data_IF_230777568066
#
_entry.id   IF_230777568066
#
_cell.length_a   1.000
_cell.length_b   1.000
_cell.length_c   1.000
_cell.angle_alpha   90.00
_cell.angle_beta   90.00
_cell.angle_gamma   90.00
#
_symmetry.space_group_name_H-M   'P 1'
#
loop_
_entity.id
_entity.type
_entity.pdbx_description
1 polymer ?
#
# COMPACT_ATOMS: atom_id res chain seq x y z
N UNK A 1 11.68 24.69 -24.21
CA UNK A 1 11.13 23.02 -24.27
C UNK A 1 12.66 22.57 -24.08
N UNK A 2 13.48 22.89 -24.73
CA UNK A 2 14.55 22.06 -24.29
C UNK A 2 15.39 22.21 -22.68
N UNK A 3 15.30 23.44 -22.20
CA UNK A 3 15.33 23.53 -21.28
C UNK A 3 14.60 23.19 -19.88
N UNK A 4 13.54 22.79 -20.71
CA UNK A 4 11.94 22.03 -19.46
C UNK A 4 12.75 20.53 -19.78
N UNK A 5 12.74 19.87 -20.46
CA UNK A 5 12.90 18.64 -21.10
C UNK A 5 14.73 18.41 -20.45
N UNK A 6 15.81 19.04 -20.61
CA UNK A 6 16.92 19.23 -20.00
C UNK A 6 16.63 19.24 -18.02
N UNK A 7 15.80 19.97 -17.68
CA UNK A 7 15.47 19.69 -16.30
C UNK A 7 14.65 18.41 -15.98
N UNK A 8 13.81 18.29 -16.43
CA UNK A 8 13.23 16.96 -16.41
C UNK A 8 13.77 15.71 -16.49
N UNK A 9 14.72 15.29 -17.85
CA UNK A 9 15.66 14.26 -17.77
C UNK A 9 16.85 14.30 -17.69
N UNK A 10 17.11 15.76 -17.16
CA UNK A 10 18.76 15.68 -16.86
C UNK A 10 19.29 15.32 -15.70
N UNK A 11 18.03 15.14 -14.60
CA UNK A 11 18.37 13.91 -13.42
C UNK A 11 18.61 12.68 -14.06
N UNK A 12 18.51 12.23 -15.06
CA UNK A 12 18.30 10.75 -15.48
C UNK A 12 19.55 10.78 -16.43
N UNK A 13 20.25 11.24 -16.83
CA UNK A 13 21.56 11.70 -17.83
C UNK A 13 22.69 10.76 -17.31
N UNK A 14 22.99 11.22 -16.24
CA UNK A 14 24.08 9.99 -15.24
C UNK A 14 23.97 8.64 -14.54
N UNK A 15 22.41 7.89 -15.42
CA UNK A 15 22.07 6.91 -14.29
C UNK A 15 21.68 5.99 -15.54
N UNK A 16 22.15 4.70 -15.10
CA UNK A 16 22.29 3.63 -15.78
C UNK A 16 20.92 3.42 -15.89
N UNK A 17 20.32 3.02 -17.95
CA UNK A 17 19.90 2.75 -18.49
C UNK A 17 18.92 1.40 -17.61
N UNK A 18 19.32 0.65 -17.35
CA UNK A 18 18.95 -0.65 -16.36
C UNK A 18 18.06 0.37 -15.20
N UNK A 19 18.85 0.60 -14.63
CA UNK A 19 17.90 1.42 -13.39
C UNK A 19 16.52 2.21 -13.73
N UNK A 20 16.91 2.78 -14.52
CA UNK A 20 15.60 3.86 -15.10
C UNK A 20 13.87 2.63 -15.90
N UNK A 21 14.90 1.41 -16.48
CA UNK A 21 13.81 0.57 -16.84
C UNK A 21 13.24 -0.21 -15.77
N UNK A 22 14.33 -0.55 -14.61
CA UNK A 22 13.64 -1.63 -13.62
C UNK A 22 12.56 -0.23 -12.94
N UNK A 23 12.89 1.49 -12.45
CA UNK A 23 12.08 1.99 -12.29
C UNK A 23 10.57 2.05 -13.02
N UNK A 24 10.57 2.44 -14.09
CA UNK A 24 9.18 2.37 -14.67
C UNK A 24 8.80 1.08 -14.69
N UNK A 25 9.16 -0.14 -14.55
CA UNK A 25 8.34 -1.11 -14.36
C UNK A 25 8.23 -1.28 -13.18
N UNK A 26 8.55 -0.80 -12.12
CA UNK A 26 8.20 -0.38 -10.86
C UNK A 26 6.99 0.65 -10.95
N UNK A 27 6.86 1.70 -11.29
CA UNK A 27 6.29 2.50 -11.82
C UNK A 27 4.70 1.68 -12.17
N UNK A 28 5.23 0.74 -12.90
CA UNK A 28 3.95 0.11 -13.95
C UNK A 28 3.68 -0.71 -12.82
N UNK A 29 3.88 -1.61 -12.18
CA UNK A 29 3.55 -2.44 -11.42
C UNK A 29 2.83 -1.58 -10.09
N UNK A 30 3.30 -0.88 -9.94
CA UNK A 30 2.50 -0.04 -8.54
C UNK A 30 0.94 0.92 -8.99
N UNK A 31 1.16 0.97 -10.27
CA UNK A 31 -0.04 1.86 -11.35
C UNK A 31 -1.46 0.44 -11.34
N UNK A 32 -0.78 -0.54 -11.53
CA UNK A 32 -0.99 -2.01 -12.10
C UNK A 32 -1.92 -2.29 -10.96
N UNK A 33 -1.04 -2.34 -9.65
CA UNK A 33 -2.13 -2.70 -8.45
C UNK A 33 -3.17 -2.14 -7.62
N UNK A 34 -3.18 -0.90 -8.25
CA UNK A 34 -4.36 0.57 -7.62
C UNK A 34 -5.17 0.39 -8.56
N UNK A 35 -5.15 0.19 -9.89
CA UNK A 35 -6.06 -0.53 -10.94
C UNK A 35 -7.45 -1.47 -10.48
N UNK A 36 -6.19 -2.70 -10.01
CA UNK A 36 -6.60 -4.14 -9.58
C UNK A 36 -7.63 -3.78 -8.31
N UNK A 37 -7.26 -2.90 -7.28
CA UNK A 37 -8.00 -2.50 -5.98
C UNK A 37 -9.00 -1.85 -6.31
N UNK A 38 -9.78 -1.11 -6.84
CA UNK A 38 -10.82 -0.64 -7.36
C UNK A 38 -11.59 -1.72 -8.31
N UNK A 39 -10.92 -2.99 -8.78
CA UNK A 39 -11.59 -4.40 -9.02
C UNK A 39 -11.75 -5.28 -8.17
N UNK A 40 -11.26 -5.14 -6.93
CA UNK A 40 -11.46 -6.31 -5.46
C UNK A 40 -10.84 -7.45 -5.73
N UNK A 41 -9.91 -7.10 -6.55
CA UNK A 41 -9.13 -8.46 -6.67
C UNK A 41 -7.50 -8.58 -5.80
N UNK A 42 -7.42 -9.96 -5.51
CA UNK A 42 -6.69 -10.21 -5.19
C UNK A 42 -5.39 -9.94 -5.01
N UNK A 43 -5.15 -9.93 -6.27
CA UNK A 43 -3.46 -9.80 -7.26
C UNK A 43 -3.07 -8.37 -6.67
N UNK A 44 -4.08 -7.33 -6.06
CA UNK A 44 -3.60 -6.00 -5.72
C UNK A 44 -2.34 -6.25 -5.08
N UNK A 45 -2.37 -6.97 -3.94
CA UNK A 45 -1.37 -7.21 -2.77
C UNK A 45 0.23 -7.30 -3.35
N UNK A 46 0.04 -8.48 -4.55
CA UNK A 46 1.37 -9.36 -5.24
C UNK A 46 2.03 -8.53 -5.98
N UNK A 47 1.26 -7.97 -6.83
CA UNK A 47 1.42 -6.49 -7.67
C UNK A 47 2.08 -5.56 -7.05
N UNK A 48 1.70 -4.98 -6.15
CA UNK A 48 2.05 -3.77 -5.03
C UNK A 48 3.27 -4.57 -4.62
N UNK A 49 3.54 -5.51 -4.22
CA UNK A 49 4.59 -6.35 -3.39
C UNK A 49 5.82 -6.19 -3.99
N UNK A 50 5.73 -6.70 -5.39
CA UNK A 50 7.15 -6.29 -6.50
C UNK A 50 6.99 -5.06 -6.61
N UNK A 51 6.12 -3.98 -7.06
CA UNK A 51 6.59 -2.67 -6.98
C UNK A 51 7.90 -2.27 -6.01
N UNK A 52 7.09 -2.76 -4.56
CA UNK A 52 7.63 -2.45 -3.55
C UNK A 52 8.85 -3.05 -3.23
N UNK A 53 9.20 -3.99 -3.79
CA UNK A 53 10.51 -5.21 -3.96
C UNK A 53 11.56 -4.23 -4.72
N UNK A 54 11.40 -3.84 -5.82
CA UNK A 54 11.84 -3.31 -7.01
C UNK A 54 12.44 -2.27 -6.55
N UNK A 55 11.67 -1.33 -5.39
CA UNK A 55 11.84 0.16 -5.19
C UNK A 55 13.07 0.23 -4.11
N UNK A 56 12.56 -0.75 -3.24
CA UNK A 56 13.74 -1.20 -1.89
C UNK A 56 15.14 -1.57 -2.84
N UNK A 57 15.03 -2.36 -3.39
CA UNK A 57 16.23 -2.75 -3.96
C UNK A 57 17.02 -1.57 -5.02
N UNK A 58 16.24 -0.80 -5.27
CA UNK A 58 16.38 0.72 -6.09
C UNK A 58 17.65 1.69 -5.19
N UNK A 59 16.53 1.43 -3.80
CA UNK A 59 17.05 2.59 -2.80
C UNK A 59 18.14 2.23 -2.35
N UNK A 60 18.84 0.61 -1.88
CA UNK A 60 19.69 -0.02 -2.09
C UNK A 60 20.84 0.91 -2.62
N UNK A 61 20.66 0.50 -3.78
CA UNK A 61 21.87 1.24 -4.47
C UNK A 61 22.05 2.06 -4.75
N UNK A 62 21.70 3.26 -4.68
CA UNK A 62 21.45 4.67 -4.12
C UNK A 62 22.23 4.90 -2.80
N UNK A 63 21.81 4.30 -1.74
CA UNK A 63 22.55 4.40 -0.26
C UNK A 63 21.87 5.33 0.49
N UNK A 64 20.06 5.72 -0.22
CA UNK A 64 19.46 6.04 0.62
C UNK A 64 18.97 5.28 1.86
N UNK A 65 19.29 5.36 2.56
CA UNK A 65 18.87 3.79 3.35
C UNK A 65 17.71 4.28 4.08
N UNK A 66 17.28 5.57 4.54
CA UNK A 66 15.84 5.70 5.12
C UNK A 66 14.86 6.17 4.63
N UNK A 67 14.93 6.16 2.70
CA UNK A 67 13.41 5.63 1.93
C UNK A 67 13.55 4.16 2.11
N UNK A 68 14.18 3.56 2.12
CA UNK A 68 14.59 2.02 1.73
C UNK A 68 13.72 1.22 2.88
N UNK A 69 13.90 1.68 3.95
CA UNK A 69 13.26 1.49 5.54
C UNK A 69 12.31 1.24 5.64
N UNK A 70 11.44 2.64 4.36
CA UNK A 70 9.97 2.95 4.56
C UNK A 70 9.37 2.19 3.51
N UNK A 71 10.10 2.04 2.35
CA UNK A 71 9.44 1.26 1.34
C UNK A 71 9.93 -0.46 1.93
N UNK A 72 10.68 -0.65 2.62
CA UNK A 72 10.68 -2.19 3.25
C UNK A 72 9.24 -2.77 4.47
N UNK A 73 9.46 -1.73 5.13
CA UNK A 73 7.94 -1.26 6.35
C UNK A 73 6.82 -1.43 5.37
N UNK A 74 6.56 -0.96 4.12
CA UNK A 74 5.54 -1.08 3.05
C UNK A 74 5.20 -2.02 2.77
N UNK A 75 6.55 -3.31 2.26
CA UNK A 75 6.14 -4.56 1.92
C UNK A 75 5.75 -5.17 2.80
N UNK A 76 6.14 -5.64 4.03
CA UNK A 76 5.74 -6.31 4.91
C UNK A 76 4.61 -6.17 5.71
N UNK A 77 3.92 -4.78 5.39
CA UNK A 77 2.90 -4.61 5.50
C UNK A 77 1.91 -4.75 4.74
N UNK A 78 2.37 -4.68 3.39
CA UNK A 78 1.22 -4.84 2.33
C UNK A 78 1.12 -6.87 2.41
N UNK A 79 2.34 -7.59 2.48
CA UNK A 79 1.85 -9.07 3.18
C UNK A 79 1.41 -9.47 4.34
N UNK A 80 1.49 -8.75 5.62
CA UNK A 80 0.31 -8.58 6.69
C UNK A 80 -1.09 -8.84 6.25
N UNK A 81 -1.80 -7.71 4.97
CA UNK A 81 -2.73 -7.22 4.57
C UNK A 81 -2.87 -8.07 3.94
N UNK A 82 -2.28 -8.53 3.08
CA UNK A 82 -2.50 -9.83 2.55
C UNK A 82 -2.96 -11.22 2.95
N UNK A 83 -2.65 -11.42 3.89
CA UNK A 83 -2.34 -12.52 4.34
C UNK A 83 -4.20 -12.38 4.93
N UNK A 84 -4.26 -11.35 6.09
CA UNK A 84 -5.21 -11.13 6.94
C UNK A 84 -6.85 -11.49 5.73
N UNK A 85 -6.58 -10.53 4.28
CA UNK A 85 -7.87 -10.40 3.57
C UNK A 85 -7.77 -12.08 2.93
N UNK A 86 -7.14 -12.60 2.51
CA UNK A 86 -6.98 -14.46 1.97
C UNK A 86 -7.80 -14.74 2.92
N UNK A 87 -7.57 -14.67 4.82
CA UNK A 87 -8.07 -15.82 5.19
C UNK A 87 -9.75 -15.31 5.95
N UNK A 88 -9.92 -14.01 5.38
CA UNK A 88 -11.49 -13.75 5.44
C UNK A 88 -12.12 -13.94 3.93
N UNK A 89 -11.68 -14.24 2.94
CA UNK A 89 -12.55 -14.31 1.79
C UNK A 89 -12.87 -16.29 1.57
N UNK A 90 -11.90 -16.93 2.70
CA UNK A 90 -12.30 -18.14 2.75
C UNK A 90 -12.96 -18.67 3.56
N UNK A 91 -13.25 -17.36 4.88
CA UNK A 91 -14.12 -17.85 5.37
C UNK A 91 -15.91 -17.39 4.97
N UNK A 92 -16.04 -16.37 4.39
CA UNK A 92 -17.12 -16.13 3.92
C UNK A 92 -17.16 -17.28 2.74
N UNK A 93 -16.90 -17.87 2.00
CA UNK A 93 -16.92 -18.37 1.01
C UNK A 93 -17.72 -19.86 1.53
N UNK A 94 -16.87 -20.76 2.86
CA UNK A 94 -17.20 -21.86 4.02
C UNK A 94 -18.65 -21.48 4.24
N UNK A 95 -19.17 -20.34 4.96
CA UNK A 95 -20.09 -20.11 5.17
C UNK A 95 -21.27 -20.19 4.11
N UNK A 96 -21.07 -19.40 2.82
CA UNK A 96 -21.90 -19.75 1.61
C UNK A 96 -22.55 -20.95 1.63
N UNK A 97 -20.93 -22.01 1.91
CA UNK A 97 -20.98 -23.31 1.43
C UNK A 97 -21.48 -24.29 2.33
N UNK A 98 -22.06 -24.02 3.36
CA UNK A 98 -22.63 -24.42 4.41
C UNK A 98 -24.74 -24.48 4.78
N UNK A 99 -24.68 -23.00 3.88
CA UNK A 99 -26.35 -22.91 4.10
C UNK A 99 -26.96 -23.80 3.35
N UNK A 100 -26.18 -24.32 2.03
CA UNK A 100 -27.00 -25.70 1.41
C UNK A 100 -26.93 -26.38 1.49
N UNK A 101 -27.09 -27.17 2.71
CA UNK A 101 -26.99 -28.63 3.52
C UNK A 101 -28.30 -29.11 4.14
N UNK A 102 -29.17 -27.89 4.00
CA UNK A 102 -30.11 -27.87 4.40
C UNK A 102 -31.82 -27.68 3.65
N UNK A 103 -32.22 -28.58 3.25
CA UNK A 103 -33.12 -28.60 1.69
C UNK A 103 -34.22 -28.76 3.02
N UNK A 104 -34.82 -27.67 2.80
CA UNK A 104 -36.54 -27.55 3.20
C UNK A 104 -37.21 -25.80 3.55
N UNK A 105 -37.94 -25.51 1.96
CA UNK A 105 -38.93 -24.75 1.85
C UNK A 105 -38.15 -23.07 1.03
N UNK A 106 -37.25 -23.28 0.42
CA UNK A 106 -36.99 -22.19 -0.45
C UNK A 106 -36.51 -22.35 -1.95
N UNK A 107 -36.94 -22.99 -2.56
CA UNK A 107 -36.79 -23.33 -3.88
C UNK A 107 -37.60 -22.76 -5.20
N UNK A 108 -38.16 -21.77 -4.29
CA UNK A 108 -39.43 -21.06 -5.95
C UNK A 108 -38.93 -19.55 -5.95
N UNK A 109 -38.13 -19.35 -5.38
CA UNK A 109 -37.94 -17.58 -5.63
C UNK A 109 -36.41 -17.58 -6.28
N UNK A 110 -35.35 -18.33 -6.78
CA UNK A 110 -34.00 -17.95 -6.91
C UNK A 110 -33.91 -18.52 -8.61
N UNK A 111 -35.11 -18.21 -9.44
CA UNK A 111 -34.43 -18.21 -10.93
C UNK A 111 -34.46 -16.63 -11.45
N UNK A 112 -35.45 -16.09 -10.77
CA UNK A 112 -36.09 -14.52 -11.26
C UNK A 112 -34.69 -13.42 -11.05
N UNK A 113 -33.72 -14.10 -9.90
CA UNK A 113 -32.83 -12.54 -9.65
C UNK A 113 -31.29 -12.59 -10.11
N UNK A 114 -31.10 -14.04 -10.89
CA UNK A 114 -29.80 -13.98 -11.91
C UNK A 114 -30.03 -13.29 -12.87
N UNK A 115 -30.67 -12.54 -13.26
CA UNK A 115 -30.72 -11.76 -14.23
C UNK A 115 -30.39 -9.95 -14.05
N UNK A 116 -30.12 -9.61 -12.92
CA UNK A 116 -29.95 -8.01 -12.59
C UNK A 116 -28.97 -8.31 -11.32
N UNK A 117 -27.86 -9.43 -11.57
CA UNK A 117 -27.29 -8.73 -9.97
C UNK A 117 -25.66 -8.42 -10.97
N UNK A 118 -26.03 -7.28 -11.64
CA UNK A 118 -24.93 -5.77 -11.75
C UNK A 118 -25.07 -5.39 -10.50
N UNK A 119 -24.01 -5.71 -9.80
CA UNK A 119 -23.08 -4.44 -8.86
C UNK A 119 -23.85 -3.74 -8.02
N UNK A 120 -24.55 -4.95 -6.74
CA UNK A 120 -25.04 -4.45 -5.68
C UNK A 120 -24.15 -4.51 -4.85
N UNK A 121 -23.18 -3.39 -4.53
CA UNK A 121 -21.87 -2.97 -3.93
C UNK A 121 -22.71 -2.88 -2.59
N UNK A 122 -22.83 -3.86 -1.45
CA UNK A 122 -23.30 -3.30 0.01
C UNK A 122 -22.81 -2.21 0.25
N UNK A 123 -22.73 -1.09 -0.07
CA UNK A 123 -21.87 -0.03 0.84
C UNK A 123 -21.81 -0.24 2.46
N UNK A 124 -20.62 -1.00 2.56
CA UNK A 124 -20.38 -1.53 4.03
C UNK A 124 -20.22 -0.16 4.83
N UNK A 125 -21.03 0.69 5.38
CA UNK A 125 -21.14 1.84 6.23
C UNK A 125 -20.17 1.78 7.12
N UNK A 126 -19.53 2.72 7.42
CA UNK A 126 -18.28 2.99 8.33
C UNK A 126 -18.88 2.68 9.60
N UNK A 127 -19.23 2.00 10.48
CA UNK A 127 -19.77 1.88 11.95
C UNK A 127 -18.49 2.97 12.57
N UNK A 128 -19.43 3.63 13.46
CA UNK A 128 -18.92 4.87 14.58
C UNK A 128 -17.95 3.85 15.48
N UNK A 129 -18.17 3.23 15.72
CA UNK A 129 -17.09 1.99 16.59
C UNK A 129 -15.93 1.47 16.29
N UNK A 130 -15.49 1.70 14.76
CA UNK A 130 -14.29 1.52 13.75
C UNK A 130 -13.46 2.59 14.20
N UNK A 131 -13.98 3.37 14.07
CA UNK A 131 -13.03 5.21 13.99
C UNK A 131 -12.23 5.35 14.36
N UNK A 132 -12.27 5.03 16.15
CA UNK A 132 -11.32 5.01 17.17
C UNK A 132 -10.29 4.45 16.87
N UNK A 133 -10.41 2.37 16.08
CA UNK A 133 -9.76 2.04 16.15
C UNK A 133 -8.37 2.40 15.03
N UNK A 134 -9.32 3.46 13.95
CA UNK A 134 -8.92 3.48 12.36
C UNK A 134 -7.82 4.94 12.81
N UNK A 135 -8.37 5.52 13.94
CA UNK A 135 -7.66 6.48 14.06
C UNK A 135 -6.53 6.57 15.22
N UNK A 136 -6.09 5.38 15.91
CA UNK A 136 -5.49 5.21 16.38
C UNK A 136 -3.93 4.56 15.70
N UNK A 137 -4.72 3.63 14.42
CA UNK A 137 -3.79 2.84 13.51
C UNK A 137 -3.00 4.14 12.91
N UNK A 138 -3.92 5.36 12.60
CA UNK A 138 -3.32 6.20 11.33
C UNK A 138 -2.24 7.04 11.92
N UNK A 139 -3.03 7.24 13.39
CA UNK A 139 -1.86 7.86 14.56
C UNK A 139 -0.11 7.45 14.87
N UNK A 140 -0.57 6.58 15.34
CA UNK A 140 0.27 5.13 15.34
C UNK A 140 1.52 5.34 14.09
N UNK A 141 0.65 4.28 12.63
CA UNK A 141 1.54 4.96 11.93
C UNK A 141 2.05 6.08 11.39
N UNK A 142 1.53 7.28 11.64
CA UNK A 142 2.25 8.63 11.13
C UNK A 142 3.68 9.00 12.03
N UNK A 143 3.15 8.40 13.39
CA UNK A 143 4.34 8.60 14.65
C UNK A 143 5.37 7.57 14.46
N UNK A 144 5.05 6.64 13.92
CA UNK A 144 6.65 5.64 13.42
C UNK A 144 6.98 5.89 12.34
N UNK A 145 6.61 6.72 10.88
CA UNK A 145 7.33 6.95 9.65
C UNK A 145 7.54 8.11 9.92
N UNK A 146 7.33 9.18 10.90
CA UNK A 146 8.05 10.24 11.38
C UNK A 146 8.67 10.24 12.13
N UNK A 147 8.80 8.76 12.90
CA UNK A 147 9.94 8.53 13.32
C UNK A 147 11.50 8.70 12.39
N UNK A 148 11.20 7.59 11.54
CA UNK A 148 11.91 7.07 10.54
C UNK A 148 12.48 8.10 9.77
N UNK A 149 11.70 8.80 9.24
CA UNK A 149 12.08 10.08 8.77
C UNK A 149 13.25 11.02 9.55
N UNK A 150 12.50 11.19 10.93
CA UNK A 150 13.48 12.05 11.81
C UNK A 150 15.04 11.68 12.36
N UNK A 151 15.31 10.14 11.77
CA UNK A 151 16.40 9.39 12.13
C UNK A 151 17.14 9.26 10.89
N UNK A 152 16.43 9.74 9.43
CA UNK A 152 16.98 9.49 8.02
C UNK A 152 18.25 10.12 8.43
N UNK A 153 18.87 11.34 8.45
CA UNK A 153 19.97 11.66 8.44
C UNK A 153 21.42 10.64 9.12
N UNK A 154 21.06 10.15 10.73
CA UNK A 154 21.80 9.50 11.09
C UNK A 154 21.90 7.89 9.80
N UNK A 155 20.94 7.31 9.91
CA UNK A 155 20.52 6.31 9.05
C UNK A 155 21.39 6.39 7.58
N UNK A 156 21.33 7.54 7.02
CA UNK A 156 21.76 8.11 5.79
C UNK A 156 23.64 8.04 5.86
N UNK A 157 23.38 8.27 7.57
CA UNK A 157 25.65 8.75 7.81
C UNK A 157 26.12 6.97 8.33
N UNK A 158 25.18 5.88 7.79
CA UNK A 158 26.09 4.75 8.20
C UNK A 158 25.29 4.60 10.06
N UNK A 159 24.42 4.93 10.71
CA UNK A 159 24.11 5.11 12.00
C UNK A 159 24.98 6.20 12.52
N UNK A 160 26.16 6.95 12.51
CA UNK A 160 26.40 8.06 13.21
C UNK A 160 25.75 8.96 13.68
N UNK A 161 25.78 9.43 14.50
CA UNK A 161 25.50 10.70 15.13
C UNK A 161 26.32 11.74 15.24
N UNK A 162 27.75 12.13 14.52
CA UNK A 162 28.38 12.60 14.01
C UNK A 162 28.33 13.58 13.06
N UNK A 163 27.84 14.92 13.41
CA UNK A 163 27.51 16.05 12.90
C UNK A 163 25.71 15.61 11.86
N UNK A 164 25.29 14.70 12.76
CA UNK A 164 23.93 14.57 12.12
C UNK A 164 23.13 15.98 13.15
N UNK A 165 22.22 16.91 12.17
CA UNK A 165 21.79 17.60 12.65
C UNK A 165 20.06 17.09 12.46
N UNK A 166 20.17 16.55 13.85
CA UNK A 166 18.08 16.17 13.79
C UNK A 166 17.23 17.45 14.24
N UNK A 167 16.41 17.53 13.32
CA UNK A 167 15.20 18.52 13.07
C UNK A 167 13.96 18.08 12.11
N UNK A 168 13.09 18.51 12.76
CA UNK A 168 11.59 18.59 12.22
C UNK A 168 12.05 19.37 11.01
N UNK A 169 12.56 20.47 10.58
CA UNK A 169 12.88 21.09 9.62
C UNK A 169 13.61 20.53 8.13
N UNK A 170 13.88 19.17 8.48
CA UNK A 170 14.73 18.28 7.53
C UNK A 170 13.11 17.63 6.93
N UNK A 171 12.28 17.57 7.29
CA UNK A 171 11.21 17.26 6.55
C UNK A 171 10.43 17.99 5.55
N UNK A 172 10.68 17.01 4.49
CA UNK A 172 10.55 17.69 2.97
C UNK A 172 9.13 17.69 3.01
N UNK A 173 8.31 18.21 1.81
CA UNK A 173 6.50 18.57 1.91
C UNK A 173 6.46 16.21 1.23
N UNK A 174 7.38 15.64 0.31
CA UNK A 174 7.40 14.88 -0.09
C UNK A 174 7.15 13.54 1.17
N UNK A 175 8.06 13.76 2.36
CA UNK A 175 7.69 12.68 3.56
C UNK A 175 6.20 13.22 4.46
N UNK A 176 5.91 14.21 4.20
CA UNK A 176 3.89 14.82 4.62
C UNK A 176 3.60 13.99 3.89
N UNK A 177 3.57 14.06 2.85
CA UNK A 177 2.90 13.25 1.45
C UNK A 177 2.88 11.43 1.35
N UNK A 178 4.05 11.24 1.86
CA UNK A 178 4.21 9.92 1.72
C UNK A 178 3.69 9.59 3.62
N UNK A 179 4.04 9.81 4.71
CA UNK A 179 3.11 9.74 5.61
C UNK A 179 1.21 9.36 5.81
N UNK A 180 1.03 10.57 4.98
CA UNK A 180 -0.45 10.71 5.24
C UNK A 180 -0.87 9.55 3.82
N UNK A 181 0.15 9.31 2.65
CA UNK A 181 -0.26 8.01 1.88
C UNK A 181 -0.17 6.55 2.56
N UNK A 182 0.89 6.69 3.51
CA UNK A 182 1.08 5.60 4.56
C UNK A 182 -0.25 5.09 5.43
N UNK A 183 -0.67 6.28 5.85
CA UNK A 183 -1.99 6.11 7.24
C UNK A 183 -3.35 6.21 6.19
N UNK A 184 -3.57 6.18 4.84
CA UNK A 184 -4.79 6.01 4.33
C UNK A 184 -4.66 4.66 3.76
N UNK A 185 -3.30 4.35 3.56
CA UNK A 185 -3.54 2.82 2.79
C UNK A 185 -3.33 1.92 3.96
N UNK A 186 -2.71 2.06 5.08
CA UNK A 186 -3.50 0.94 6.28
C UNK A 186 -4.65 0.93 6.68
N UNK A 187 -5.11 2.35 6.62
CA UNK A 187 -6.53 2.44 7.06
C UNK A 187 -7.55 1.77 6.02
N UNK A 188 -6.80 1.81 4.42
CA UNK A 188 -7.92 0.98 3.67
C UNK A 188 -7.36 -0.57 3.63
N UNK A 189 -6.71 -0.89 4.06
CA UNK A 189 -6.16 -2.40 3.95
C UNK A 189 -7.40 -2.69 5.31
N UNK A 190 -7.16 -1.87 6.49
CA UNK A 190 -7.97 -2.46 7.71
C UNK A 190 -9.14 -2.66 7.72
N UNK A 191 -9.54 -1.84 6.86
CA UNK A 191 -11.40 -1.56 6.54
C UNK A 191 -11.62 -2.61 5.87
N UNK A 192 -10.67 -3.14 4.41
CA UNK A 192 -10.81 -4.29 3.84
C UNK A 192 -10.65 -5.49 4.00
N UNK A 193 -9.99 -5.61 5.25
CA UNK A 193 -10.10 -6.91 6.39
C UNK A 193 -10.66 -6.97 7.07
N UNK A 194 -11.98 -5.78 7.49
CA UNK A 194 -13.13 -6.21 8.17
C UNK A 194 -14.18 -6.81 7.60
#
# INVERSE_FOLDING_TARGET
MAELLNWLFGQYADYSTLFIALELIAVIFGVSSVLLASKTNILVFPIGLVSTAIFVYLLWKWQLFGDMFINAYYSIMSIYGWINWTQNKHNTDIKKHHDHINPTSQQQDEYTYNADAHSAIDVEHLNKKDLPILTVLAAATVAFVALVYYFRPVINNNFSFDGAVLGLHLFTWVDYTDMLTTALFLMAMWLMAR
#
